data_IF_925277680446
#
_entry.id   IF_925277680446
#
_cell.length_a   1.000
_cell.length_b   1.000
_cell.length_c   1.000
_cell.angle_alpha   90.00
_cell.angle_beta   90.00
_cell.angle_gamma   90.00
#
_symmetry.space_group_name_H-M   'P 1'
#
loop_
_entity.id
_entity.type
_entity.pdbx_description
1 polymer ?
#
# COMPACT_ATOMS: atom_id res chain seq x y z
N UNK A 1 -19.09 13.51 19.51
CA UNK A 1 -18.83 14.29 17.42
C UNK A 1 -19.42 15.37 17.12
N UNK A 2 -20.38 15.17 16.99
CA UNK A 2 -21.39 16.23 15.86
C UNK A 2 -21.04 17.62 17.01
N UNK A 3 -20.86 17.81 18.11
CA UNK A 3 -20.59 19.15 18.32
C UNK A 3 -18.95 19.89 17.84
N UNK A 4 -17.81 18.52 17.92
CA UNK A 4 -17.12 19.02 17.61
C UNK A 4 -16.44 19.11 16.12
N UNK A 5 -17.27 19.03 15.25
CA UNK A 5 -17.65 19.28 13.74
C UNK A 5 -17.02 20.60 13.57
N UNK A 6 -15.17 20.81 12.70
CA UNK A 6 -15.70 22.36 12.73
C UNK A 6 -16.02 22.68 10.85
N UNK A 7 -16.75 23.80 11.33
CA UNK A 7 -17.54 24.36 10.43
C UNK A 7 -16.58 25.65 9.92
N UNK A 8 -15.83 26.76 10.51
CA UNK A 8 -15.79 27.78 10.49
C UNK A 8 -14.11 27.95 10.01
N UNK A 9 -13.17 27.22 10.10
CA UNK A 9 -11.79 26.50 9.73
C UNK A 9 -12.16 25.91 8.03
N UNK A 10 -12.87 24.97 8.11
CA UNK A 10 -13.07 24.52 6.98
C UNK A 10 -13.71 26.05 5.55
N UNK A 11 -14.58 26.16 6.44
CA UNK A 11 -15.23 27.47 5.33
C UNK A 11 -13.91 28.60 4.78
N UNK A 12 -13.04 29.72 5.81
CA UNK A 12 -12.35 29.93 5.92
C UNK A 12 -11.25 29.88 4.95
N UNK A 13 -10.96 28.61 5.10
CA UNK A 13 -9.45 27.78 4.07
C UNK A 13 -10.06 27.93 3.27
N UNK A 14 -11.06 27.32 2.51
CA UNK A 14 -11.93 27.27 1.25
C UNK A 14 -11.99 28.55 0.28
N UNK A 15 -12.47 29.74 1.75
CA UNK A 15 -12.41 31.10 0.52
C UNK A 15 -11.39 31.81 0.50
N UNK A 16 -10.06 31.42 0.95
CA UNK A 16 -8.58 31.77 0.82
C UNK A 16 -7.99 31.08 -0.20
N UNK A 17 -8.01 29.83 -0.13
CA UNK A 17 -7.82 29.21 -1.30
C UNK A 17 -8.72 29.19 -2.85
N UNK A 18 -9.84 29.48 -2.55
CA UNK A 18 -10.37 29.75 -4.10
C UNK A 18 -10.04 31.26 -4.29
N UNK A 19 -9.14 32.41 -4.07
CA UNK A 19 -8.53 33.51 -3.83
C UNK A 19 -6.69 33.09 -3.64
N UNK A 20 -6.26 32.58 -4.57
CA UNK A 20 -5.04 31.66 -4.37
C UNK A 20 -4.28 32.83 -5.31
N UNK A 21 -4.68 33.45 -6.10
CA UNK A 21 -4.23 34.56 -6.61
C UNK A 21 -3.27 35.42 -5.94
N UNK A 22 -4.08 35.98 -4.97
CA UNK A 22 -3.80 36.96 -4.04
C UNK A 22 -3.68 36.64 -2.57
N UNK A 23 -4.25 35.32 -2.21
CA UNK A 23 -3.78 34.62 -0.48
C UNK A 23 -3.26 33.24 -1.06
N UNK A 24 -2.57 33.14 0.41
CA UNK A 24 -2.15 31.51 0.75
C UNK A 24 -3.13 30.91 1.75
N UNK A 25 -3.08 30.02 1.42
CA UNK A 25 -3.90 29.00 3.03
C UNK A 25 -2.97 28.13 3.04
N UNK A 26 -2.60 27.95 4.35
CA UNK A 26 -1.70 27.03 4.64
C UNK A 26 -2.59 26.13 5.78
N UNK A 27 -2.73 24.33 5.00
CA UNK A 27 -3.61 23.81 5.85
C UNK A 27 -3.07 22.79 6.24
N UNK A 28 -1.85 22.46 6.16
CA UNK A 28 -0.54 21.29 6.97
C UNK A 28 0.77 21.72 6.95
N UNK A 29 0.70 21.57 8.41
CA UNK A 29 1.86 21.99 9.27
C UNK A 29 3.38 21.75 8.73
N UNK A 30 3.61 20.53 7.73
CA UNK A 30 4.60 19.86 6.69
C UNK A 30 4.59 20.84 5.77
N UNK A 31 4.10 21.56 5.45
CA UNK A 31 4.33 22.65 4.18
C UNK A 31 5.33 24.16 5.09
N UNK A 32 5.13 24.26 6.09
CA UNK A 32 5.81 25.54 6.80
C UNK A 32 7.36 25.74 6.12
N UNK A 33 7.97 24.81 6.42
CA UNK A 33 9.11 24.65 5.84
C UNK A 33 9.65 24.82 4.45
N UNK A 34 8.65 24.63 3.35
CA UNK A 34 8.58 25.31 2.03
C UNK A 34 8.31 26.50 1.59
N UNK A 35 7.20 27.06 2.73
CA UNK A 35 6.44 28.28 2.46
C UNK A 35 7.74 29.41 2.67
N UNK A 36 8.74 28.91 4.05
CA UNK A 36 9.79 30.09 4.79
C UNK A 36 11.18 29.85 3.68
N UNK A 37 11.02 28.88 3.26
CA UNK A 37 12.37 28.69 2.19
C UNK A 37 11.93 29.77 0.82
N UNK A 38 10.22 29.47 0.34
CA UNK A 38 10.00 30.50 -0.74
C UNK A 38 9.93 31.83 -0.08
N UNK A 39 10.27 32.40 0.77
CA UNK A 39 9.55 33.86 1.01
C UNK A 39 10.99 34.30 1.19
N UNK A 40 12.14 33.19 1.47
CA UNK A 40 13.18 33.98 1.71
C UNK A 40 14.16 34.23 0.61
N UNK A 41 13.67 33.34 -0.79
CA UNK A 41 14.32 33.39 -1.69
C UNK A 41 13.83 34.31 -2.42
N UNK A 42 12.54 34.54 -2.45
CA UNK A 42 11.58 35.48 -3.04
C UNK A 42 11.56 36.89 -2.66
N UNK A 43 12.49 37.63 -1.66
CA UNK A 43 12.38 38.57 -0.86
C UNK A 43 10.84 38.87 0.28
N UNK A 44 10.30 37.94 0.56
CA UNK A 44 9.15 37.82 1.56
C UNK A 44 7.69 37.64 0.56
N UNK A 45 8.04 37.64 -1.01
CA UNK A 45 6.71 37.28 -1.53
C UNK A 45 6.95 35.45 -1.73
N UNK A 46 5.14 35.18 -2.04
CA UNK A 46 5.31 33.46 -2.67
C UNK A 46 4.80 33.75 -4.01
N UNK A 47 5.68 32.62 -4.02
CA UNK A 47 4.87 32.55 -6.26
C UNK A 47 3.69 31.90 -6.21
N UNK A 48 2.67 32.48 -7.29
CA UNK A 48 1.64 31.91 -7.43
C UNK A 48 1.36 30.23 -7.76
N UNK A 49 2.60 29.97 -8.38
CA UNK A 49 2.94 28.13 -8.56
C UNK A 49 2.70 27.70 -7.09
N UNK A 50 2.93 28.36 -6.02
CA UNK A 50 3.17 27.84 -4.69
C UNK A 50 1.66 27.86 -4.25
N UNK A 51 0.83 29.48 -3.92
CA UNK A 51 0.10 29.18 -3.84
C UNK A 51 -1.24 28.48 -4.37
N UNK A 52 -1.14 28.46 -5.72
CA UNK A 52 -1.86 27.26 -6.18
C UNK A 52 -1.42 25.89 -5.57
N UNK A 53 -0.29 25.60 -5.40
CA UNK A 53 -0.49 23.79 -4.81
C UNK A 53 -0.58 24.19 -3.17
N UNK A 54 -0.81 24.98 -2.89
CA UNK A 54 -1.20 25.26 -0.98
C UNK A 54 -3.08 25.04 -1.35
N UNK A 55 -3.43 25.91 -2.32
CA UNK A 55 -5.07 25.85 -2.22
C UNK A 55 -5.20 24.70 -2.92
N UNK A 56 -4.69 23.75 -3.81
CA UNK A 56 -5.26 22.56 -4.11
C UNK A 56 -5.13 21.53 -2.74
N UNK A 57 -3.77 22.10 -2.14
CA UNK A 57 -3.97 20.97 -0.82
C UNK A 57 -5.11 21.15 0.19
N UNK A 58 -5.40 22.37 0.36
CA UNK A 58 -6.96 22.65 0.80
C UNK A 58 -7.75 22.10 0.24
N UNK A 59 -8.38 21.84 -0.36
CA UNK A 59 -9.32 20.99 -1.44
C UNK A 59 -9.36 19.78 -1.25
N UNK A 60 -7.69 19.29 -0.99
CA UNK A 60 -7.91 17.68 -0.92
C UNK A 60 -8.17 17.73 0.61
N UNK A 61 -7.68 18.43 1.89
CA UNK A 61 -8.22 18.32 2.68
C UNK A 61 -9.77 18.48 3.51
N UNK A 62 -10.18 19.72 3.08
CA UNK A 62 -11.37 19.79 3.00
C UNK A 62 -12.35 18.80 2.45
N UNK A 63 -12.34 18.61 1.30
CA UNK A 63 -12.65 16.80 0.65
C UNK A 63 -12.73 15.64 1.81
N UNK A 64 -11.60 15.38 2.12
CA UNK A 64 -10.98 14.19 3.09
C UNK A 64 -12.22 14.25 4.91
N UNK A 65 -12.33 15.58 4.76
CA UNK A 65 -12.74 16.46 6.38
C UNK A 65 -14.69 15.51 6.44
N UNK A 66 -14.99 16.30 5.12
CA UNK A 66 -16.45 15.82 4.81
C UNK A 66 -17.04 14.73 4.29
N UNK A 67 -16.10 14.10 3.58
CA UNK A 67 -15.68 12.59 3.40
C UNK A 67 -16.15 11.68 4.78
N UNK A 68 -15.12 12.12 5.56
CA UNK A 68 -15.14 11.20 6.98
C UNK A 68 -16.18 11.51 7.61
N UNK A 69 -16.53 12.78 7.63
CA UNK A 69 -18.15 13.18 8.61
C UNK A 69 -19.09 12.31 7.75
N UNK A 70 -19.49 12.46 6.48
CA UNK A 70 -20.80 11.64 5.91
C UNK A 70 -20.48 10.55 6.66
N UNK A 71 -19.49 9.55 6.38
CA UNK A 71 -18.75 8.32 6.64
C UNK A 71 -19.50 7.91 8.54
N UNK A 72 -18.93 8.96 9.19
CA UNK A 72 -19.37 8.72 10.32
C UNK A 72 -20.78 9.12 10.33
N UNK A 73 -21.71 10.20 10.13
CA UNK A 73 -22.90 10.23 10.03
C UNK A 73 -23.77 9.11 9.67
N UNK A 74 -23.41 8.68 8.78
CA UNK A 74 -24.26 7.72 7.80
C UNK A 74 -23.78 6.00 8.81
N UNK A 75 -23.22 5.77 9.54
CA UNK A 75 -22.82 5.05 10.99
C UNK A 75 -22.99 5.70 11.80
N UNK A 76 -23.93 6.35 12.51
CA UNK A 76 -24.59 6.54 13.63
C UNK A 76 -26.41 6.19 13.32
N UNK A 77 -26.83 6.21 12.15
CA UNK A 77 -27.88 5.72 11.80
C UNK A 77 -28.29 4.16 11.38
N UNK A 78 -27.03 3.32 11.75
CA UNK A 78 -27.15 2.01 11.39
C UNK A 78 -27.03 1.11 12.94
N UNK A 79 -28.53 0.09 12.86
CA UNK A 79 -28.36 -0.06 14.43
C UNK A 79 -27.27 -1.18 14.16
N UNK A 80 -26.74 -1.41 15.43
CA UNK A 80 -25.24 -2.10 16.06
C UNK A 80 -25.74 -3.63 15.23
N UNK A 81 -26.87 -4.10 14.49
CA UNK A 81 -27.05 -5.60 14.21
C UNK A 81 -27.56 -5.58 12.98
N UNK A 82 -27.65 -4.32 12.32
CA UNK A 82 -27.70 -4.36 10.70
C UNK A 82 -26.59 -3.73 9.95
N UNK A 83 -26.49 -4.36 9.33
CA UNK A 83 -25.29 -3.90 8.04
C UNK A 83 -25.82 -3.89 7.61
N UNK A 84 -26.20 -2.46 7.22
CA UNK A 84 -27.14 -1.46 6.07
C UNK A 84 -25.93 -1.18 5.49
N UNK A 85 -25.39 -0.82 4.09
CA UNK A 85 -24.74 -1.04 3.20
C UNK A 85 -25.30 0.91 2.74
N UNK A 86 -23.93 1.83 2.60
CA UNK A 86 -24.48 3.38 2.45
C UNK A 86 -24.93 3.69 1.20
N UNK A 87 -25.79 4.44 1.11
CA UNK A 87 -26.42 4.85 -0.46
C UNK A 87 -24.94 5.31 -0.78
N UNK A 88 -24.17 6.35 -0.61
CA UNK A 88 -22.91 6.75 -0.68
C UNK A 88 -21.64 6.24 -0.15
N UNK A 89 -20.78 5.77 -0.72
CA UNK A 89 -19.75 5.33 -0.30
C UNK A 89 -18.25 5.83 -1.15
N UNK A 90 -17.58 6.89 0.12
CA UNK A 90 -16.77 7.80 -0.08
C UNK A 90 -15.65 7.58 0.45
N UNK A 91 -14.11 7.42 -0.42
CA UNK A 91 -12.57 6.76 -0.13
C UNK A 91 -12.05 7.81 0.01
N UNK A 92 -11.03 8.07 0.08
CA UNK A 92 -10.25 9.28 0.30
C UNK A 92 -8.55 8.23 0.25
N UNK A 93 -7.95 8.17 -0.59
CA UNK A 93 -6.72 7.15 -0.47
C UNK A 93 -5.69 8.28 -1.14
N UNK A 94 -4.27 8.52 -0.15
CA UNK A 94 -3.63 9.45 -0.59
C UNK A 94 -2.40 8.62 -1.58
N UNK A 95 -1.76 8.83 -2.73
CA UNK A 95 -0.79 7.91 -3.22
C UNK A 95 0.60 8.20 -2.34
N UNK A 96 0.93 6.78 -1.80
CA UNK A 96 2.43 5.92 -1.44
C UNK A 96 3.27 5.83 -2.59
N UNK A 97 3.34 5.70 -3.30
CA UNK A 97 4.66 5.60 -4.54
C UNK A 97 4.26 5.70 -6.21
N UNK A 98 5.30 6.30 -6.87
CA UNK A 98 5.04 6.28 -8.11
C UNK A 98 5.86 4.98 -8.56
N UNK A 99 5.10 3.86 -9.40
CA UNK A 99 5.47 2.77 -9.98
C UNK A 99 6.25 3.03 -11.28
N UNK A 100 6.94 2.04 -11.88
CA UNK A 100 8.08 2.23 -12.57
C UNK A 100 7.07 1.86 -14.12
N UNK A 101 5.93 1.38 -14.25
CA UNK A 101 5.13 1.47 -14.91
C UNK A 101 4.03 0.17 -14.54
N UNK A 102 2.69 0.79 -15.22
CA UNK A 102 1.70 -0.19 -15.07
C UNK A 102 1.41 -1.66 -15.15
N UNK A 103 0.36 -2.26 -15.79
CA UNK A 103 0.51 -3.82 -16.09
C UNK A 103 1.46 -4.14 -17.92
N UNK A 104 1.53 -3.07 -18.25
CA UNK A 104 2.38 -2.61 -19.39
C UNK A 104 3.37 -2.20 -19.20
N UNK A 105 4.61 -2.19 -19.75
CA UNK A 105 5.83 -1.27 -19.92
C UNK A 105 5.39 0.10 -20.54
N UNK A 106 4.20 0.64 -21.34
CA UNK A 106 3.82 1.56 -21.35
C UNK A 106 2.95 2.20 -21.10
N UNK A 107 2.60 2.04 -19.69
CA UNK A 107 1.52 2.74 -18.84
C UNK A 107 2.26 3.10 -17.46
N UNK A 108 1.41 4.43 -17.12
CA UNK A 108 1.96 4.73 -15.86
C UNK A 108 0.94 4.10 -15.02
N UNK A 109 1.44 4.40 -13.93
CA UNK A 109 0.66 3.94 -12.50
C UNK A 109 1.73 4.21 -10.84
N UNK A 110 0.44 4.60 -10.20
CA UNK A 110 0.70 4.19 -9.12
C UNK A 110 -0.15 3.88 -8.07
N UNK A 111 1.05 3.43 -6.54
CA UNK A 111 0.06 2.70 -5.56
C UNK A 111 -0.26 3.97 -4.44
N UNK A 112 -1.65 3.85 -4.36
CA UNK A 112 -2.70 4.82 -3.48
C UNK A 112 -2.93 4.02 -2.12
N UNK A 113 -2.82 4.53 -0.73
CA UNK A 113 -3.42 3.54 0.37
C UNK A 113 -2.17 3.48 1.20
N UNK A 114 -2.36 2.46 1.76
CA UNK A 114 -1.05 2.12 3.07
C UNK A 114 -0.55 0.60 3.23
N UNK A 115 -0.35 0.20 1.74
CA UNK A 115 0.55 -0.66 1.28
C UNK A 115 1.29 -1.28 1.95
N UNK A 116 2.32 0.05 2.49
CA UNK A 116 3.65 -0.25 3.73
C UNK A 116 3.22 -0.55 5.09
N UNK A 117 1.71 -0.59 5.35
CA UNK A 117 1.26 -1.03 6.74
C UNK A 117 1.43 -2.07 7.15
N UNK A 118 1.57 -3.08 5.26
CA UNK A 118 1.15 -4.68 5.57
C UNK A 118 2.29 -5.33 5.22
N UNK A 119 2.92 -4.34 4.12
CA UNK A 119 3.99 -4.95 3.61
C UNK A 119 5.35 -3.98 4.15
N UNK A 120 6.61 -4.87 3.98
CA UNK A 120 8.16 -4.14 4.52
C UNK A 120 8.46 -4.86 3.09
N UNK A 121 9.50 -4.24 1.96
CA UNK A 121 10.37 -4.76 1.65
C UNK A 121 11.78 -4.52 2.50
N UNK A 122 12.11 -4.97 1.94
CA UNK A 122 13.48 -5.70 2.87
C UNK A 122 14.71 -6.01 1.84
N UNK A 123 14.89 -6.11 0.78
CA UNK A 123 15.55 -6.32 0.19
C UNK A 123 15.39 -6.23 -1.52
N UNK A 124 16.17 -6.22 -2.42
CA UNK A 124 15.42 -6.50 -4.39
C UNK A 124 15.74 -5.34 -4.68
N UNK A 125 14.70 -5.09 -5.72
CA UNK A 125 14.57 -4.22 -6.81
C UNK A 125 12.94 -3.38 -6.78
N UNK A 126 12.55 -2.24 -6.75
CA UNK A 126 11.43 -2.08 -6.56
C UNK A 126 10.40 -2.52 -7.13
N UNK A 127 9.35 -2.93 -6.44
CA UNK A 127 8.31 -3.34 -7.01
C UNK A 127 7.33 -2.93 -8.06
N UNK A 128 6.97 -3.56 -9.20
CA UNK A 128 6.21 -3.11 -10.15
C UNK A 128 4.59 -3.33 -9.74
N UNK A 129 3.86 -2.89 -10.67
CA UNK A 129 2.43 -2.83 -10.58
C UNK A 129 2.06 -4.89 -10.42
N UNK A 130 2.92 -5.91 -11.58
CA UNK A 130 2.32 -7.13 -11.40
C UNK A 130 3.20 -7.61 -10.21
N UNK A 131 3.97 -7.31 -9.68
CA UNK A 131 4.81 -7.63 -8.11
C UNK A 131 3.27 -7.31 -7.23
N UNK A 132 2.66 -6.09 -7.10
CA UNK A 132 1.81 -5.71 -6.04
C UNK A 132 1.01 -6.59 -5.91
N UNK A 133 -0.02 -7.22 -7.31
CA UNK A 133 -0.92 -7.37 -7.63
C UNK A 133 -0.89 -9.04 -7.23
N UNK A 134 0.07 -9.55 -7.56
CA UNK A 134 0.62 -10.67 -6.96
C UNK A 134 0.80 -11.09 -5.51
N UNK A 135 1.56 -10.27 -5.38
CA UNK A 135 1.78 -10.14 -3.69
C UNK A 135 0.40 -9.74 -2.78
N UNK A 136 -0.48 -9.32 -3.31
CA UNK A 136 -2.05 -9.05 -2.55
C UNK A 136 -2.64 -10.41 -2.76
N UNK A 137 -2.66 -11.19 -3.67
CA UNK A 137 -3.06 -12.53 -4.20
C UNK A 137 -2.77 -13.69 -3.50
N UNK A 138 -1.02 -13.87 -3.19
CA UNK A 138 -0.49 -14.41 -2.68
C UNK A 138 -0.44 -14.76 -0.92
N UNK A 139 -0.88 -13.12 -0.12
CA UNK A 139 -0.91 -13.06 1.18
C UNK A 139 -2.07 -13.58 1.28
N UNK A 140 -3.29 -13.06 0.90
CA UNK A 140 -4.84 -13.17 1.13
C UNK A 140 -5.08 -14.47 0.99
N UNK A 141 -4.65 -15.55 -0.05
CA UNK A 141 -4.50 -16.91 -0.19
C UNK A 141 -3.77 -17.64 1.02
N UNK A 142 -2.35 -16.97 1.10
CA UNK A 142 -1.68 -17.93 2.52
C UNK A 142 -2.43 -17.41 3.99
N UNK A 143 -3.37 -16.15 4.10
CA UNK A 143 -4.20 -16.35 5.09
C UNK A 143 -5.09 -17.19 5.62
N UNK A 144 -5.85 -17.85 4.97
CA UNK A 144 -7.13 -18.42 4.98
C UNK A 144 -6.56 -19.80 5.65
N UNK A 145 -5.48 -19.97 5.84
CA UNK A 145 -4.81 -21.28 6.19
C UNK A 145 -4.36 -21.28 7.58
N UNK A 146 -4.49 -21.74 8.92
CA UNK A 146 -4.56 -21.95 9.91
C UNK A 146 -2.88 -22.76 10.13
N UNK A 147 -2.94 -24.28 9.29
CA UNK A 147 -1.74 -24.74 9.33
C UNK A 147 -0.77 -24.05 8.38
N UNK A 148 0.68 -24.86 8.61
CA UNK A 148 1.39 -24.26 7.87
C UNK A 148 1.38 -24.58 6.50
N UNK A 149 1.32 -23.67 5.90
CA UNK A 149 1.02 -23.29 4.19
C UNK A 149 2.22 -22.51 3.72
N UNK A 150 2.15 -23.04 2.42
CA UNK A 150 2.89 -22.63 1.60
C UNK A 150 2.06 -21.86 -0.12
N UNK A 151 2.09 -20.79 -0.83
CA UNK A 151 1.06 -20.62 -1.62
C UNK A 151 2.38 -19.73 -2.90
N UNK A 152 2.41 -20.42 -4.47
CA UNK A 152 2.95 -20.22 -5.23
C UNK A 152 2.19 -19.21 -5.75
N UNK A 153 2.30 -18.21 -6.28
CA UNK A 153 1.14 -17.44 -7.40
C UNK A 153 2.01 -16.41 -8.44
N UNK A 154 1.36 -16.89 -9.59
CA UNK A 154 1.53 -16.20 -10.63
C UNK A 154 0.85 -15.58 -11.64
N UNK A 155 0.71 -14.80 -11.99
CA UNK A 155 -0.20 -14.22 -12.76
C UNK A 155 -1.78 -14.03 -11.94
N UNK A 156 -1.44 -13.56 -10.54
CA UNK A 156 -2.46 -13.38 -9.86
C UNK A 156 -3.55 -14.93 -9.62
N UNK A 157 -2.92 -16.20 -10.16
CA UNK A 157 -3.36 -17.18 -9.83
C UNK A 157 -2.60 -18.32 -9.35
N UNK A 158 -3.13 -18.75 -8.22
CA UNK A 158 -2.02 -20.20 -7.56
C UNK A 158 -1.53 -21.51 -8.42
N UNK A 159 -0.14 -21.07 -8.70
CA UNK A 159 0.40 -22.65 -9.56
C UNK A 159 0.45 -23.32 -8.62
N UNK A 160 0.08 -23.59 -7.42
CA UNK A 160 0.03 -24.37 -6.24
C UNK A 160 -0.01 -23.97 -4.41
N UNK A 161 -0.31 -24.55 -3.82
CA UNK A 161 -1.35 -24.65 -2.44
C UNK A 161 -0.66 -25.75 -1.89
N UNK A 162 0.10 -25.82 -0.71
CA UNK A 162 0.10 -26.71 0.16
C UNK A 162 0.31 -26.19 1.80
N UNK A 163 -0.62 -27.64 2.26
CA UNK A 163 -0.10 -27.66 3.62
C UNK A 163 0.91 -28.83 4.36
N UNK A 164 0.96 -29.03 5.46
CA UNK A 164 1.90 -29.36 6.01
C UNK A 164 1.84 -29.29 7.22
N UNK A 165 2.72 -30.43 8.20
CA UNK A 165 3.57 -30.27 9.44
C UNK A 165 4.65 -29.59 9.40
N UNK A 166 5.02 -28.89 8.45
CA UNK A 166 6.03 -27.97 8.31
C UNK A 166 6.66 -27.33 6.79
N UNK A 167 6.63 -25.92 6.62
CA UNK A 167 6.76 -25.40 5.66
C UNK A 167 7.87 -26.19 4.61
N UNK A 168 8.76 -27.11 4.78
CA UNK A 168 9.06 -27.70 4.09
C UNK A 168 8.39 -28.70 3.14
N UNK A 169 7.60 -29.35 3.87
CA UNK A 169 6.34 -30.36 3.46
C UNK A 169 5.01 -29.56 2.70
N UNK A 170 5.16 -28.41 3.03
CA UNK A 170 3.88 -27.54 2.10
C UNK A 170 4.81 -26.89 1.11
N UNK A 171 5.68 -26.64 1.33
CA UNK A 171 6.28 -26.05 -0.10
C UNK A 171 6.84 -27.48 -1.82
N UNK A 172 6.81 -28.40 -0.74
CA UNK A 172 7.10 -29.37 -1.46
C UNK A 172 6.03 -29.45 -2.35
N UNK A 173 4.62 -29.83 -1.57
CA UNK A 173 3.54 -30.21 -2.14
C UNK A 173 2.83 -29.07 -2.78
N UNK A 174 2.92 -27.63 -2.76
CA UNK A 174 2.49 -26.79 -3.43
C UNK A 174 3.28 -26.67 -4.91
N UNK A 175 4.53 -27.04 -4.61
CA UNK A 175 5.62 -26.84 -6.02
C UNK A 175 5.64 -28.23 -6.91
N UNK A 176 4.87 -29.44 -6.19
CA UNK A 176 4.32 -30.25 -6.95
C UNK A 176 3.14 -30.71 -7.93
N UNK A 177 2.46 -29.33 -7.42
CA UNK A 177 1.20 -28.91 -8.33
C UNK A 177 1.91 -28.58 -9.86
N UNK A 178 2.35 -27.71 -9.78
CA UNK A 178 3.05 -26.88 -11.01
C UNK A 178 4.12 -26.43 -11.30
N UNK A 179 4.70 -27.43 -10.77
CA UNK A 179 6.38 -26.87 -10.91
C UNK A 179 7.02 -25.88 -12.45
N UNK A 180 6.21 -26.52 -13.52
CA UNK A 180 6.36 -25.62 -14.52
C UNK A 180 5.99 -23.85 -14.33
N UNK A 181 5.41 -23.66 -14.06
CA UNK A 181 4.58 -22.70 -13.57
C UNK A 181 4.68 -21.85 -12.34
N UNK A 182 5.83 -22.42 -11.51
CA UNK A 182 5.97 -21.83 -9.94
C UNK A 182 7.31 -21.10 -10.76
N UNK A 183 8.13 -21.11 -11.67
CA UNK A 183 9.14 -20.55 -11.92
C UNK A 183 8.89 -19.20 -12.42
N UNK A 184 9.63 -18.05 -11.47
CA UNK A 184 9.41 -16.60 -11.61
C UNK A 184 8.19 -16.13 -11.11
N UNK A 185 7.52 -16.95 -10.28
CA UNK A 185 6.65 -16.88 -9.51
C UNK A 185 7.06 -16.52 -8.28
N UNK A 186 5.50 -16.07 -7.11
CA UNK A 186 5.79 -15.47 -5.58
C UNK A 186 5.39 -16.08 -5.26
N UNK A 187 5.84 -16.42 -3.74
CA UNK A 187 5.84 -17.22 -2.55
C UNK A 187 5.72 -16.83 -1.56
N UNK A 188 4.40 -16.95 -0.77
CA UNK A 188 4.10 -16.40 0.38
C UNK A 188 3.71 -17.74 1.31
N UNK A 189 4.39 -17.69 2.79
CA UNK A 189 3.93 -18.59 4.00
C UNK A 189 3.16 -17.64 4.74
N UNK A 190 2.46 -18.71 5.16
CA UNK A 190 1.85 -18.23 6.85
C UNK A 190 2.68 -18.03 7.98
N UNK A 191 3.56 -18.93 8.10
CA UNK A 191 4.22 -18.90 9.43
C UNK A 191 5.69 -18.85 9.01
N UNK A 192 6.53 -18.44 10.46
CA UNK A 192 7.79 -18.07 9.94
C UNK A 192 9.15 -18.94 9.12
N UNK A 193 9.32 -18.17 8.13
CA UNK A 193 10.19 -18.48 7.47
C UNK A 193 11.73 -19.43 7.92
N UNK A 194 11.68 -20.70 8.18
CA UNK A 194 12.89 -21.58 8.12
C UNK A 194 13.95 -21.51 7.08
N UNK A 195 15.26 -21.58 7.42
CA UNK A 195 16.35 -22.10 6.27
C UNK A 195 16.27 -23.31 5.41
N UNK A 196 15.39 -24.12 6.08
CA UNK A 196 15.16 -25.16 4.84
C UNK A 196 13.94 -25.51 3.83
N UNK A 197 13.34 -24.48 4.18
CA UNK A 197 12.49 -24.29 3.65
C UNK A 197 12.77 -23.04 2.65
N UNK A 198 14.01 -21.96 2.73
CA UNK A 198 14.31 -21.16 1.91
C UNK A 198 14.91 -21.91 1.10
N UNK A 199 15.63 -22.91 1.38
CA UNK A 199 16.82 -23.92 0.91
C UNK A 199 15.92 -24.50 -0.66
N UNK A 200 14.79 -24.66 -0.08
CA UNK A 200 13.71 -25.65 -1.47
C UNK A 200 13.46 -23.96 -2.73
N UNK A 201 13.06 -23.05 -1.48
CA UNK A 201 12.61 -22.08 -2.83
C UNK A 201 13.79 -21.90 -3.30
N UNK A 202 14.70 -21.43 -3.19
CA UNK A 202 15.97 -20.99 -4.05
C UNK A 202 16.20 -22.30 -4.52
N UNK A 203 15.96 -23.49 -5.38
CA UNK A 203 16.01 -24.73 -6.36
C UNK A 203 15.72 -23.91 -7.37
N UNK A 204 14.61 -23.11 -7.88
CA UNK A 204 14.05 -22.38 -8.59
C UNK A 204 14.01 -20.77 -8.78
N UNK A 205 14.00 -20.19 -9.67
CA UNK A 205 14.14 -18.74 -9.34
C UNK A 205 12.53 -18.07 -9.46
N UNK A 206 13.05 -17.26 -7.86
CA UNK A 206 11.19 -16.90 -7.37
C UNK A 206 11.72 -14.99 -7.19
N UNK A 207 10.89 -14.67 -7.78
CA UNK A 207 11.07 -13.25 -7.58
C UNK A 207 10.60 -12.61 -6.51
N UNK A 208 9.38 -12.60 -6.04
CA UNK A 208 9.25 -12.47 -4.55
C UNK A 208 8.94 -13.62 -3.53
N UNK A 209 9.35 -12.82 -2.48
CA UNK A 209 9.32 -14.20 -1.20
C UNK A 209 8.56 -13.37 -0.02
N UNK A 210 7.44 -13.84 0.14
CA UNK A 210 6.46 -13.34 1.03
C UNK A 210 6.67 -14.30 2.94
N UNK A 211 6.95 -13.84 4.34
CA UNK A 211 6.73 -14.27 5.05
C UNK A 211 6.07 -13.36 6.41
N UNK A 212 5.53 -13.27 7.45
CA UNK A 212 5.29 -12.76 8.41
C UNK A 212 6.49 -12.76 9.09
N UNK A 213 7.72 -13.54 9.70
CA UNK A 213 8.89 -13.26 10.08
C UNK A 213 10.15 -14.34 9.35
N UNK A 214 11.32 -13.82 9.41
CA UNK A 214 12.34 -14.81 8.54
C UNK A 214 13.08 -15.64 10.27
N UNK A 215 13.49 -16.57 9.77
CA UNK A 215 14.51 -17.09 10.74
C UNK A 215 15.65 -16.50 10.86
N UNK A 216 16.69 -16.89 11.75
CA UNK A 216 17.53 -16.07 11.93
C UNK A 216 18.91 -16.71 10.39
N UNK A 217 19.20 -16.32 9.64
CA UNK A 217 20.14 -16.43 8.52
C UNK A 217 19.32 -16.70 7.26
N UNK A 218 18.32 -16.51 7.41
CA UNK A 218 17.18 -16.89 6.52
C UNK A 218 17.40 -15.64 5.21
N UNK A 219 17.35 -14.32 5.73
CA UNK A 219 17.56 -12.93 4.84
C UNK A 219 18.70 -13.13 4.27
N UNK A 220 19.82 -12.91 5.20
CA UNK A 220 21.50 -12.90 4.35
C UNK A 220 21.55 -14.36 3.49
N UNK A 221 20.42 -15.81 3.14
CA UNK A 221 20.67 -16.42 2.56
C UNK A 221 19.50 -16.04 1.33
N UNK A 222 18.61 -15.64 1.33
CA UNK A 222 17.44 -15.38 0.20
C UNK A 222 18.08 -13.78 -0.39
N UNK A 223 19.22 -12.68 0.24
CA UNK A 223 19.34 -11.77 -0.37
C UNK A 223 20.85 -11.67 -1.12
N UNK A 224 21.25 -12.93 -1.02
CA UNK A 224 22.29 -12.83 -1.96
C UNK A 224 21.76 -13.38 -3.67
N UNK A 225 20.25 -13.40 -3.87
CA UNK A 225 19.78 -13.26 -5.39
C UNK A 225 19.51 -11.79 -5.25
N UNK A 226 19.99 -10.66 -5.93
CA UNK A 226 20.15 -8.96 -6.27
C UNK A 226 18.87 -8.61 -6.54
N UNK A 227 18.58 -9.78 -7.62
CA UNK A 227 16.83 -8.88 -7.68
C UNK A 227 15.63 -9.90 -7.42
N UNK A 228 16.10 -10.92 -6.33
CA UNK A 228 14.89 -10.95 -5.20
C UNK A 228 14.27 -10.08 -4.36
N UNK A 229 13.23 -9.98 -4.06
CA UNK A 229 12.34 -8.87 -3.06
C UNK A 229 11.70 -10.10 -1.88
#
# INVERSE_FOLDING_TARGET
>A
AIEQIDIGGPSMLRAAAKNYKYKIAISNPSQYRTILAELELNNGSISENARFQMAKEVFRQTSRYDAAISNYLDGLLTHPTEKVLPEVFSVNFQKADELRYGENPHQRAALYGDFQKYFEQLHGKELSYNNIVDIQAAAELAQEFSEPTVVIIKHTNPCGVGTGKSLAEAYEKAFATDSKSAFGGIVAVNHPLDIATSRLIDKIFTEVVIAPKFDEGVLEFLEKKKDRR
#
